data_IF_229310457681
#
_entry.id   IF_229310457681
#
_cell.length_a   1.000
_cell.length_b   1.000
_cell.length_c   1.000
_cell.angle_alpha   90.00
_cell.angle_beta   90.00
_cell.angle_gamma   90.00
#
_symmetry.space_group_name_H-M   'P 1'
#
loop_
_entity.id
_entity.type
_entity.pdbx_description
1 polymer ?
#
# COMPACT_ATOMS: atom_id res chain seq x y z
N UNK A 1 28.01 -10.61 11.22
CA UNK A 1 27.86 -10.97 10.21
C UNK A 1 28.10 -9.66 9.13
N UNK A 2 29.08 -9.81 8.22
CA UNK A 2 28.81 -8.66 6.81
C UNK A 2 28.64 -8.78 6.01
N UNK A 3 27.45 -8.29 5.46
CA UNK A 3 26.67 -8.50 4.59
C UNK A 3 27.15 -7.24 3.17
N UNK A 4 28.39 -6.36 3.25
CA UNK A 4 28.68 -5.58 2.79
C UNK A 4 29.24 -6.17 1.05
N UNK A 5 29.43 -7.20 1.07
CA UNK A 5 29.67 -7.65 -0.55
C UNK A 5 28.22 -8.16 -1.38
N UNK A 6 27.26 -8.06 -0.67
CA UNK A 6 25.74 -8.07 -1.53
C UNK A 6 25.49 -6.63 -2.72
N UNK A 7 26.59 -6.25 -2.85
CA UNK A 7 25.94 -5.23 -3.73
C UNK A 7 26.06 -5.48 -5.20
N UNK A 8 24.82 -4.82 -5.68
CA UNK A 8 24.38 -4.61 -7.13
C UNK A 8 24.37 -3.52 -8.06
N UNK A 9 24.67 -3.35 -9.45
CA UNK A 9 25.25 -2.02 -10.07
C UNK A 9 23.81 -2.14 -10.90
N UNK A 10 23.14 -1.09 -11.14
CA UNK A 10 22.30 -0.71 -11.88
C UNK A 10 22.23 -0.35 -13.63
N UNK A 11 22.80 -1.07 -14.38
CA UNK A 11 23.33 -0.85 -15.37
C UNK A 11 22.09 -0.76 -16.46
N UNK A 12 22.61 0.20 -17.36
CA UNK A 12 21.37 0.52 -19.05
C UNK A 12 20.25 1.14 -18.45
N UNK A 13 20.22 2.44 -16.70
CA UNK A 13 18.81 3.08 -16.99
C UNK A 13 18.85 4.51 -17.88
N UNK A 14 17.93 4.37 -18.47
CA UNK A 14 17.25 5.89 -18.71
C UNK A 14 16.92 7.22 -18.12
N UNK A 15 17.35 8.01 -18.21
CA UNK A 15 17.16 9.23 -17.59
C UNK A 15 15.76 9.77 -17.25
N UNK A 16 15.63 9.90 -15.91
CA UNK A 16 13.79 10.57 -15.19
C UNK A 16 13.65 11.69 -15.88
N UNK A 17 14.57 12.59 -16.23
CA UNK A 17 14.35 14.07 -16.52
C UNK A 17 13.72 13.98 -18.35
N UNK A 18 12.12 13.89 -18.33
CA UNK A 18 11.61 14.65 -19.57
C UNK A 18 10.90 15.84 -18.73
N UNK A 19 9.89 16.26 -20.12
CA UNK A 19 9.25 17.27 -19.78
C UNK A 19 8.14 17.02 -19.20
N UNK A 20 7.70 16.56 -18.45
CA UNK A 20 6.57 15.65 -17.64
C UNK A 20 6.57 17.14 -16.18
N UNK A 21 6.16 17.75 -15.94
CA UNK A 21 6.04 18.69 -14.99
C UNK A 21 4.73 18.44 -14.22
N UNK A 22 3.71 17.39 -14.45
CA UNK A 22 3.04 16.91 -13.45
C UNK A 22 3.12 15.20 -12.69
N UNK A 23 3.27 15.36 -11.48
CA UNK A 23 3.74 14.25 -11.13
C UNK A 23 3.01 13.35 -10.99
N UNK A 24 1.78 12.99 -10.96
CA UNK A 24 0.00 12.10 -11.27
C UNK A 24 0.93 11.78 -12.74
N UNK A 25 1.08 12.28 -13.54
CA UNK A 25 1.19 11.95 -15.18
C UNK A 25 2.59 11.08 -14.97
N UNK A 26 3.59 11.42 -14.78
CA UNK A 26 4.67 10.36 -14.23
C UNK A 26 4.40 9.38 -13.24
N UNK A 27 3.82 9.29 -11.95
CA UNK A 27 3.57 8.47 -11.52
C UNK A 27 2.60 7.17 -12.47
N UNK A 28 1.48 7.81 -13.13
CA UNK A 28 1.14 6.81 -14.38
C UNK A 28 1.67 6.30 -14.76
N UNK A 29 2.68 6.93 -15.94
CA UNK A 29 3.42 6.36 -16.55
C UNK A 29 4.46 5.39 -15.90
N UNK A 30 5.33 5.53 -14.71
CA UNK A 30 5.95 4.64 -14.25
C UNK A 30 5.15 3.47 -14.05
N UNK A 31 4.12 3.50 -13.31
CA UNK A 31 3.56 2.46 -12.63
C UNK A 31 2.85 1.46 -14.23
N UNK A 32 2.39 2.10 -14.75
CA UNK A 32 2.15 1.38 -16.36
C UNK A 32 2.98 0.65 -16.90
N UNK A 33 4.50 1.28 -16.68
CA UNK A 33 5.78 0.13 -16.98
C UNK A 33 5.61 -0.80 -16.24
N UNK A 34 5.78 -0.27 -14.82
CA UNK A 34 6.02 -1.35 -13.83
C UNK A 34 5.33 -2.68 -13.35
N UNK A 35 4.07 -2.16 -14.49
CA UNK A 35 2.88 -3.14 -14.44
C UNK A 35 3.49 -4.36 -15.40
N UNK A 36 4.00 -4.07 -16.04
CA UNK A 36 4.54 -5.16 -17.17
C UNK A 36 6.16 -5.82 -16.77
N UNK A 37 7.00 -5.05 -15.75
CA UNK A 37 8.12 -5.82 -15.29
C UNK A 37 7.89 -6.33 -14.01
N UNK A 38 6.95 -6.24 -13.13
CA UNK A 38 7.09 -5.96 -12.12
C UNK A 38 5.94 -6.89 -11.48
N UNK A 39 6.16 -8.37 -10.72
CA UNK A 39 5.32 -9.15 -10.21
C UNK A 39 4.10 -8.59 -9.07
N UNK A 40 4.05 -7.45 -8.49
CA UNK A 40 3.33 -6.94 -7.91
C UNK A 40 3.38 -5.52 -7.60
N UNK A 41 3.58 -4.73 -8.59
CA UNK A 41 3.73 -3.36 -8.74
C UNK A 41 2.99 -2.36 -8.08
N UNK A 42 1.65 -2.81 -7.09
CA UNK A 42 0.22 -2.29 -6.35
C UNK A 42 0.90 -2.39 -5.20
N UNK A 43 2.09 -3.22 -4.50
CA UNK A 43 2.73 -3.12 -3.24
C UNK A 43 3.46 -2.25 -2.90
N UNK A 44 3.29 -1.90 -1.54
CA UNK A 44 3.98 -0.36 -1.25
C UNK A 44 4.25 -0.66 0.52
N UNK A 45 5.59 -0.15 1.19
CA UNK A 45 5.30 0.26 2.08
C UNK A 45 4.81 1.69 3.13
N UNK A 46 3.89 1.22 3.79
CA UNK A 46 3.22 2.21 4.21
C UNK A 46 3.67 2.46 5.84
N UNK A 47 4.14 3.52 5.63
CA UNK A 47 4.78 4.32 7.36
C UNK A 47 3.72 5.15 7.72
N UNK A 48 3.48 5.11 9.12
CA UNK A 48 2.46 6.16 9.83
C UNK A 48 3.33 6.22 11.11
N UNK A 49 3.07 7.07 12.15
CA UNK A 49 3.43 7.52 13.51
C UNK A 49 2.15 7.60 14.64
N UNK A 50 2.87 7.42 15.61
CA UNK A 50 1.78 7.95 16.98
C UNK A 50 2.67 8.15 17.85
N UNK A 51 2.68 9.20 18.47
CA UNK A 51 3.80 9.42 19.85
C UNK A 51 4.78 9.04 19.45
N UNK A 52 5.37 9.80 18.18
CA UNK A 52 6.95 10.21 18.07
C UNK A 52 7.35 8.37 17.65
N UNK A 53 6.63 7.21 17.67
CA UNK A 53 7.06 6.06 17.21
C UNK A 53 6.47 5.73 16.11
N UNK A 54 7.69 5.46 14.99
CA UNK A 54 7.00 5.44 13.56
C UNK A 54 6.72 3.72 13.39
N UNK A 55 5.89 3.04 12.65
CA UNK A 55 5.96 1.86 12.16
C UNK A 55 5.29 2.08 10.91
N UNK A 56 6.33 0.58 10.23
CA UNK A 56 5.51 0.52 8.60
C UNK A 56 5.20 -0.81 9.04
N UNK A 57 4.62 -1.35 7.42
CA UNK A 57 3.81 -2.52 6.92
C UNK A 57 3.94 -2.38 5.18
N UNK A 58 3.79 -3.88 4.82
CA UNK A 58 3.30 -3.73 3.52
C UNK A 58 1.77 -3.38 3.13
N UNK A 59 1.16 -2.70 2.43
CA UNK A 59 -0.33 -2.16 1.91
C UNK A 59 -0.08 -2.68 0.60
N UNK A 60 -1.32 -2.86 -0.07
CA UNK A 60 -1.76 -2.53 -1.89
C UNK A 60 -2.41 -1.52 -2.46
N UNK A 61 -2.16 -0.60 -2.78
CA UNK A 61 -2.75 0.22 -3.81
C UNK A 61 -4.10 -0.62 -4.67
N UNK A 62 -4.97 0.11 -4.47
CA UNK A 62 -6.08 0.31 -5.15
C UNK A 62 -6.56 0.93 -6.35
N UNK A 63 -6.51 2.25 -5.98
CA UNK A 63 -6.84 3.39 -6.78
C UNK A 63 -5.72 4.79 -6.80
N UNK A 64 -5.81 4.87 -7.48
CA UNK A 64 -5.14 6.04 -8.24
C UNK A 64 -5.78 6.88 -8.67
N UNK A 65 -4.65 8.95 -8.84
CA UNK A 65 -5.52 9.56 -9.70
C UNK A 65 -5.30 10.70 -8.93
N UNK A 66 -5.74 11.73 -8.23
CA UNK A 66 -5.82 12.89 -7.28
C UNK A 66 -5.02 12.27 -6.07
N UNK A 67 -5.51 11.09 -5.95
CA UNK A 67 -5.18 10.27 -4.39
C UNK A 67 -4.65 8.79 -4.65
N UNK A 68 -4.03 8.39 -3.72
CA UNK A 68 -3.54 7.33 -3.40
C UNK A 68 -4.38 6.43 -2.44
N UNK A 69 -5.30 5.47 -2.95
CA UNK A 69 -6.35 4.92 -2.00
C UNK A 69 -5.80 3.33 -1.50
N UNK A 70 -6.42 2.94 -0.59
CA UNK A 70 -5.97 1.81 0.45
C UNK A 70 -6.80 0.95 1.13
N UNK A 71 -7.11 0.06 1.48
CA UNK A 71 -7.99 -0.49 2.49
C UNK A 71 -7.58 -1.29 3.71
N UNK A 72 -8.21 -0.70 5.14
CA UNK A 72 -7.67 -1.56 6.26
C UNK A 72 -8.81 -1.57 7.47
N UNK A 73 -8.04 -2.51 8.13
CA UNK A 73 -9.23 -2.44 9.44
C UNK A 73 -8.91 -1.14 10.26
N UNK A 74 -9.85 -0.35 10.68
CA UNK A 74 -9.75 0.93 11.77
C UNK A 74 -9.13 0.18 12.63
N UNK A 75 -9.36 -0.50 13.45
CA UNK A 75 -9.23 -1.53 14.96
C UNK A 75 -7.72 -2.17 15.30
N UNK A 76 -6.58 -1.77 13.49
CA UNK A 76 -5.42 -2.09 13.33
C UNK A 76 -4.46 -1.53 14.38
N UNK A 77 -3.30 -2.19 14.21
CA UNK A 77 -2.53 -0.87 14.88
C UNK A 77 -2.05 0.70 13.60
N UNK A 78 -2.14 0.50 12.87
CA UNK A 78 -2.30 1.68 11.42
C UNK A 78 -3.69 2.45 11.57
N UNK A 79 -4.72 1.81 11.65
CA UNK A 79 -5.89 2.42 11.99
C UNK A 79 -5.84 3.36 13.05
N UNK A 80 -5.39 2.71 14.65
CA UNK A 80 -5.18 3.76 15.25
C UNK A 80 -4.02 4.63 15.40
N UNK A 81 -2.87 4.70 14.65
CA UNK A 81 -1.95 5.83 13.98
C UNK A 81 -2.54 6.72 13.33
N UNK A 82 -3.51 6.28 12.68
CA UNK A 82 -3.73 7.35 11.33
C UNK A 82 -4.90 8.24 12.20
N UNK A 83 -5.88 7.83 13.15
CA UNK A 83 -6.63 8.22 14.07
C UNK A 83 -5.71 9.63 14.74
N UNK A 84 -4.49 9.11 14.99
CA UNK A 84 -3.91 10.18 15.81
C UNK A 84 -3.13 11.01 14.95
N UNK A 85 -2.61 10.73 13.67
CA UNK A 85 -1.63 11.73 13.31
C UNK A 85 -1.66 11.32 11.81
N UNK A 86 -2.52 12.20 11.02
CA UNK A 86 -2.78 12.20 9.54
C UNK A 86 -1.75 11.86 8.48
N UNK A 87 -0.36 12.41 9.12
CA UNK A 87 0.75 12.46 8.18
C UNK A 87 1.56 10.71 8.28
N UNK A 88 1.78 10.50 6.44
CA UNK A 88 1.77 9.44 6.47
C UNK A 88 2.98 9.35 5.52
N UNK A 89 4.43 8.52 5.12
CA UNK A 89 4.74 8.02 3.89
C UNK A 89 4.07 6.80 3.37
N UNK A 90 3.99 6.99 2.31
CA UNK A 90 4.38 5.47 1.34
C UNK A 90 5.29 5.42 0.49
N UNK A 91 5.67 4.08 -0.03
CA UNK A 91 7.08 4.05 -0.35
C UNK A 91 6.68 2.34 -1.85
N UNK A 92 6.92 3.22 -2.74
CA UNK A 92 7.08 1.65 -3.87
C UNK A 92 8.40 1.73 -4.05
N UNK A 93 8.74 0.07 -4.33
CA UNK A 93 10.16 -0.27 -4.58
C UNK A 93 9.96 -1.42 -5.40
N UNK A 94 10.57 -1.12 -6.56
CA UNK A 94 10.29 -1.99 -7.78
C UNK A 94 11.83 -2.13 -7.87
N UNK A 95 12.23 -3.39 -7.22
CA UNK A 95 13.29 -4.17 -7.28
C UNK A 95 14.10 -4.43 -9.29
N UNK A 96 12.84 -4.87 -9.58
CA UNK A 96 13.46 -5.72 -11.10
C UNK A 96 14.10 -4.30 -11.85
N UNK A 97 13.15 -3.59 -11.80
CA UNK A 97 13.32 -1.77 -12.74
C UNK A 97 14.65 -1.04 -11.61
N UNK A 98 14.83 -1.78 -10.89
CA UNK A 98 15.30 -0.71 -10.11
C UNK A 98 14.69 1.26 -10.10
N UNK A 99 13.11 1.07 -9.32
CA UNK A 99 12.61 2.76 -9.32
C UNK A 99 11.60 2.56 -7.68
N UNK A 100 11.96 3.61 -7.12
CA UNK A 100 11.52 4.34 -5.90
C UNK A 100 10.16 5.18 -6.26
N UNK A 101 9.78 5.50 -5.86
CA UNK A 101 8.54 6.06 -5.73
C UNK A 101 8.12 6.61 -3.98
N UNK A 102 8.37 7.78 -3.61
CA UNK A 102 8.04 8.01 -2.14
C UNK A 102 6.74 9.18 -2.25
N UNK A 103 5.74 9.39 -1.87
CA UNK A 103 4.74 10.02 -1.75
C UNK A 103 4.71 10.04 -0.11
N UNK A 104 4.66 11.50 0.19
CA UNK A 104 4.57 12.00 1.73
C UNK A 104 3.48 12.65 1.40
N UNK A 105 2.00 12.44 2.51
CA UNK A 105 1.23 13.36 2.57
C UNK A 105 0.03 13.28 4.04
N UNK A 106 -0.96 13.29 3.46
CA UNK A 106 -2.18 13.77 4.54
C UNK A 106 -3.19 12.35 4.24
N UNK A 107 -3.07 11.69 5.57
CA UNK A 107 -4.43 10.38 5.18
C UNK A 107 -5.46 11.17 5.79
N UNK A 108 -6.67 10.67 4.67
CA UNK A 108 -8.33 10.80 5.27
C UNK A 108 -8.87 9.49 4.91
N UNK A 109 -9.95 9.17 5.65
CA UNK A 109 -10.76 8.63 5.59
C UNK A 109 -11.95 8.71 4.59
N UNK A 110 -12.16 7.91 3.40
CA UNK A 110 -13.26 8.42 2.05
C UNK A 110 -14.87 7.64 2.65
N UNK A 111 -15.83 7.63 1.48
CA UNK A 111 -16.56 7.91 2.26
C UNK A 111 -17.36 6.15 2.32
N UNK A 112 -18.22 6.17 3.29
CA UNK A 112 -18.64 4.37 3.66
C UNK A 112 -19.06 3.55 2.43
N UNK A 113 -19.78 4.49 1.39
CA UNK A 113 -20.88 4.09 0.82
C UNK A 113 -19.78 3.19 -0.72
N UNK A 114 -19.20 3.99 -0.76
CA UNK A 114 -17.66 3.66 -1.78
C UNK A 114 -16.64 2.72 -0.78
N UNK A 115 -16.83 2.85 0.16
CA UNK A 115 -16.12 1.28 0.66
C UNK A 115 -16.72 0.35 0.34
N UNK A 116 -18.18 0.35 0.53
CA UNK A 116 -18.85 -0.77 0.81
C UNK A 116 -18.49 -1.23 -0.48
N UNK A 117 -18.85 -0.27 -1.74
CA UNK A 117 -19.07 -0.81 -3.16
C UNK A 117 -18.03 -1.70 -3.40
N UNK A 118 -16.68 -1.18 -2.87
CA UNK A 118 -15.28 -1.97 -3.19
C UNK A 118 -15.78 -3.27 -2.51
N UNK A 119 -16.01 -3.12 -1.07
CA UNK A 119 -16.30 -4.63 -0.45
C UNK A 119 -16.38 -5.57 -1.08
N UNK A 120 -17.96 -5.41 -1.53
CA UNK A 120 -18.68 -6.15 -2.30
C UNK A 120 -18.19 -6.71 -3.91
N UNK A 121 -17.10 -5.71 -4.19
CA UNK A 121 -16.59 -6.07 -5.70
C UNK A 121 -15.22 -7.34 -5.35
N UNK A 122 -15.09 -7.30 -4.08
CA UNK A 122 -13.91 -8.26 -3.73
C UNK A 122 -14.72 -9.71 -4.02
N UNK A 123 -13.46 -10.71 -4.26
CA UNK A 123 -13.85 -12.31 -4.16
C UNK A 123 -14.19 -12.57 -2.98
N UNK A 124 -15.40 -13.71 -2.24
CA UNK A 124 -15.93 -13.66 -1.56
C UNK A 124 -15.23 -14.53 -0.28
N UNK A 125 -13.68 -14.83 -0.89
CA UNK A 125 -12.91 -15.17 0.21
C UNK A 125 -12.03 -14.01 1.03
N UNK A 126 -11.69 -13.01 0.14
CA UNK A 126 -11.46 -11.34 0.73
C UNK A 126 -12.02 -10.97 1.50
N UNK A 127 -13.62 -11.08 1.15
CA UNK A 127 -14.50 -10.39 2.17
C UNK A 127 -14.61 -11.17 3.47
N UNK A 128 -14.30 -12.37 3.12
CA UNK A 128 -14.64 -13.89 4.48
C UNK A 128 -13.28 -12.91 5.29
N UNK A 129 -12.05 -12.70 4.88
CA UNK A 129 -10.73 -12.83 5.39
C UNK A 129 -10.69 -11.58 6.31
N UNK A 130 -11.47 -10.32 5.59
CA UNK A 130 -11.84 -8.97 5.73
C UNK A 130 -12.81 -9.15 7.51
N UNK A 131 -13.79 -10.09 7.04
CA UNK A 131 -14.81 -10.13 8.24
C UNK A 131 -14.70 -10.90 9.81
N UNK A 132 -13.68 -11.72 9.71
CA UNK A 132 -13.08 -12.66 10.68
C UNK A 132 -11.32 -12.25 11.15
N UNK A 133 -10.93 -11.18 10.64
CA UNK A 133 -9.23 -10.92 10.80
C UNK A 133 -9.51 -9.48 12.35
N UNK A 134 -9.01 -9.97 13.31
CA UNK A 134 -8.48 -9.21 14.23
C UNK A 134 -7.42 -8.34 14.11
N UNK A 135 -7.06 -7.35 13.35
CA UNK A 135 -6.08 -7.28 12.14
C UNK A 135 -4.76 -6.25 13.65
N UNK A 136 -3.57 -7.10 13.59
CA UNK A 136 -2.61 -6.69 14.17
C UNK A 136 -3.25 -6.88 16.08
N UNK A 137 -3.62 -8.03 16.44
CA UNK A 137 -3.51 -9.02 17.73
C UNK A 137 -3.03 -10.37 17.30
N UNK A 138 -2.63 -10.21 18.44
CA UNK A 138 -2.15 -11.75 18.73
C UNK A 138 -3.62 -12.84 18.04
N UNK A 139 -2.98 -14.17 17.60
CA UNK A 139 -4.11 -15.02 17.75
C UNK A 139 -3.45 -16.65 18.42
N UNK A 140 -4.27 -17.04 19.33
CA UNK A 140 -4.18 -18.16 20.16
C UNK A 140 -3.14 -19.46 19.03
N UNK A 141 -3.67 -19.18 17.99
CA UNK A 141 -3.43 -20.85 17.10
C UNK A 141 -3.71 -19.99 15.25
N UNK A 142 -2.88 -20.34 14.48
CA UNK A 142 -2.75 -20.10 12.82
C UNK A 142 -4.67 -21.36 12.65
N UNK A 143 -4.39 -22.45 13.04
CA UNK A 143 -5.57 -23.86 12.63
C UNK A 143 -6.54 -23.36 13.45
N UNK A 144 -6.98 -22.32 14.32
CA UNK A 144 -8.20 -21.62 14.61
C UNK A 144 -8.29 -20.56 14.22
N UNK A 145 -7.76 -19.86 13.76
CA UNK A 145 -8.12 -19.12 12.39
C UNK A 145 -8.27 -19.87 11.01
N UNK A 146 -8.16 -20.23 10.49
CA UNK A 146 -8.69 -21.78 9.28
C UNK A 146 -9.65 -22.05 9.82
N UNK A 147 -9.81 -22.40 10.56
CA UNK A 147 -11.26 -23.21 11.11
C UNK A 147 -12.48 -22.18 11.42
N UNK A 148 -11.85 -20.92 11.82
CA UNK A 148 -12.78 -19.97 12.05
C UNK A 148 -13.28 -19.65 10.25
N UNK A 149 -12.09 -19.58 9.62
CA UNK A 149 -12.65 -19.15 7.75
C UNK A 149 -13.48 -20.33 7.18
N UNK A 150 -12.94 -21.28 7.66
CA UNK A 150 -13.97 -22.51 6.60
C UNK A 150 -15.57 -22.41 7.35
N UNK A 151 -15.24 -22.39 8.71
CA UNK A 151 -17.04 -22.06 9.38
C UNK A 151 -17.95 -21.03 8.88
N UNK A 152 -16.79 -19.78 8.46
CA UNK A 152 -17.40 -18.91 7.98
C UNK A 152 -18.01 -19.50 6.82
N UNK A 153 -17.15 -19.20 5.65
CA UNK A 153 -17.32 -19.89 4.56
C UNK A 153 -18.97 -20.69 4.35
N UNK A 154 -19.11 -22.07 4.99
CA UNK A 154 -19.90 -22.52 4.93
C UNK A 154 -21.24 -22.05 5.52
N UNK A 155 -21.13 -21.14 6.36
CA UNK A 155 -22.10 -19.87 7.10
C UNK A 155 -22.40 -19.14 6.10
N UNK A 156 -21.91 -18.38 5.25
CA UNK A 156 -22.48 -17.52 4.40
C UNK A 156 -22.15 -18.19 2.54
N UNK A 157 -22.34 -19.66 2.64
CA UNK A 157 -22.92 -20.01 0.92
C UNK A 157 -23.95 -19.53 0.62
N UNK A 158 -23.82 -18.67 -0.36
CA UNK A 158 -25.14 -18.11 -1.06
C UNK A 158 -25.72 -17.13 -0.26
N UNK A 159 -24.55 -16.18 0.64
CA UNK A 159 -25.68 -15.31 1.68
C UNK A 159 -24.73 -14.40 1.67
N UNK A 160 -24.92 -13.06 1.03
CA UNK A 160 -24.66 -11.48 1.43
C UNK A 160 -23.63 -11.72 2.79
N UNK A 161 -22.65 -11.43 2.66
CA UNK A 161 -21.67 -11.16 3.93
C UNK A 161 -21.73 -9.91 4.53
N UNK A 162 -21.94 -9.73 5.87
CA UNK A 162 -21.89 -8.49 6.15
C UNK A 162 -20.80 -7.77 6.15
N UNK A 163 -20.97 -6.89 6.01
CA UNK A 163 -19.77 -5.60 6.34
C UNK A 163 -19.71 -5.19 7.28
N UNK A 164 -17.57 -5.62 7.61
CA UNK A 164 -17.28 -5.64 8.94
C UNK A 164 -17.27 -4.05 9.06
N UNK A 165 -17.76 -3.84 10.74
CA UNK A 165 -17.97 -2.29 11.06
C UNK A 165 -16.75 -1.57 11.23
N UNK A 166 -15.26 -2.35 11.13
CA UNK A 166 -14.15 -1.75 11.23
C UNK A 166 -13.28 -1.83 9.82
N UNK A 167 -13.81 -1.90 8.62
CA UNK A 167 -12.75 -1.92 7.83
C UNK A 167 -13.50 -0.53 6.86
N UNK A 168 -12.18 0.45 6.88
CA UNK A 168 -12.23 1.57 6.02
C UNK A 168 -11.48 1.55 4.91
N UNK A 169 -12.22 2.26 3.90
CA UNK A 169 -11.21 2.82 3.05
C UNK A 169 -10.31 4.77 3.56
N UNK A 170 -9.01 4.17 3.08
CA UNK A 170 -7.99 5.45 2.97
C UNK A 170 -7.51 6.17 1.99
N UNK A 171 -7.60 7.51 1.42
CA UNK A 171 -6.68 7.66 1.01
C UNK A 171 -6.03 8.76 1.43
N UNK A 172 -4.50 8.86 0.91
CA UNK A 172 -3.33 9.83 0.95
C UNK A 172 -3.45 11.12 -0.55
N UNK A 173 -3.62 12.04 0.25
CA UNK A 173 -3.68 13.15 0.13
C UNK A 173 -1.80 13.78 -0.64
N UNK A 174 -1.77 13.79 -1.22
CA UNK A 174 -0.22 13.73 -1.51
C UNK A 174 0.17 15.10 -1.49
N UNK A 175 1.50 15.50 -0.70
CA UNK A 175 1.79 16.72 -0.50
C UNK A 175 3.07 16.78 -1.28
N UNK A 176 4.04 15.81 -1.58
CA UNK A 176 5.46 15.46 -1.81
C UNK A 176 5.25 14.40 -2.42
N UNK A 177 5.86 14.03 -3.84
CA UNK A 177 6.14 13.26 -4.86
C UNK A 177 7.74 12.71 -5.59
N UNK A 178 8.73 12.29 -5.07
CA UNK A 178 9.92 11.92 -4.88
C UNK A 178 10.03 10.46 -6.29
N UNK A 179 10.43 10.88 -6.74
CA UNK A 179 10.98 9.68 -8.19
C UNK A 179 12.46 9.42 -8.08
N UNK A 180 12.33 7.79 -8.08
CA UNK A 180 14.09 7.51 -7.60
C UNK A 180 14.52 6.46 -8.72
N UNK A 181 15.67 7.18 -9.52
CA UNK A 181 16.18 5.82 -10.20
C UNK A 181 17.51 5.48 -9.68
N UNK A 182 17.40 4.16 -9.60
CA UNK A 182 18.86 3.54 -9.95
C UNK A 182 20.05 3.92 -10.93
N UNK A 183 21.50 3.91 -10.33
CA UNK A 183 21.99 4.73 -11.88
C UNK A 183 22.98 3.82 -11.60
N UNK A 184 24.16 3.81 -12.38
CA UNK A 184 25.98 3.30 -12.00
C UNK A 184 26.17 4.27 -11.13
N UNK A 185 28.02 3.38 -10.87
CA UNK A 185 28.47 4.13 -9.79
C UNK A 185 27.94 4.28 -8.45
N UNK A 186 26.54 4.13 -8.15
CA UNK A 186 25.87 4.85 -6.78
C UNK A 186 25.47 6.44 -7.67
N UNK A 187 25.54 6.63 -8.72
CA UNK A 187 25.11 8.28 -9.20
C UNK A 187 23.29 8.02 -9.49
N UNK A 188 22.85 8.08 -8.82
CA UNK A 188 21.12 7.94 -8.73
C UNK A 188 20.83 8.67 -9.40
N UNK A 189 19.50 8.99 -9.41
CA UNK A 189 18.62 10.12 -10.31
C UNK A 189 17.66 10.45 -9.71
N UNK A 190 17.10 11.76 -8.82
CA UNK A 190 16.44 12.10 -7.97
C UNK A 190 14.86 12.95 -8.48
N UNK A 191 13.98 13.29 -9.17
CA UNK A 191 13.08 13.95 -8.77
C UNK A 191 12.11 14.32 -8.57
N UNK A 192 11.81 15.47 -7.55
CA UNK A 192 11.02 15.88 -6.56
C UNK A 192 10.13 16.99 -6.89
N UNK A 193 8.64 16.89 -6.71
CA UNK A 193 7.50 17.91 -6.80
C UNK A 193 7.02 18.03 -5.55
N UNK A 194 6.61 19.08 -5.21
CA UNK A 194 6.03 19.68 -4.19
C UNK A 194 4.71 20.44 -3.80
#
# INVERSE_FOLDING_TARGET
MNIGSTRKDYKNQKLIFDDIHDPLIKFHQWYTYAQKKVSEPNAFALSTSSQNTPSSRMMLLKEYGETFVFYTNNSSKKGSDITQNKNASILFWWKEIHRQIRIDGKLKKIDKKRVEKYFYSRPIESQIGALISDQSKPIKSYNLLIDKYLATIKRYKNKKIPFPKNWIGIELMPKKIEFWQGGEFRIHQRLEFN
#
